data_IF_904845777085
#
_entry.id   IF_904845777085
#
_cell.length_a   1.000
_cell.length_b   1.000
_cell.length_c   1.000
_cell.angle_alpha   90.00
_cell.angle_beta   90.00
_cell.angle_gamma   90.00
#
_symmetry.space_group_name_H-M   'P 1'
#
loop_
_entity.id
_entity.type
_entity.pdbx_description
1 polymer ?
#
# COMPACT_ATOMS: atom_id res chain seq x y z
N UNK A 1 -14.26 -13.92 2.23
CA UNK A 1 -13.01 -13.48 3.23
C UNK A 1 -11.95 -13.80 2.13
N UNK A 2 -10.97 -13.32 2.33
CA UNK A 2 -9.81 -13.79 1.14
C UNK A 2 -9.03 -14.68 1.85
N UNK A 3 -8.25 -15.32 0.92
CA UNK A 3 -7.73 -16.74 1.91
C UNK A 3 -6.52 -16.39 3.06
N UNK A 4 -5.84 -15.55 2.83
CA UNK A 4 -5.00 -14.64 3.91
C UNK A 4 -5.82 -14.47 5.19
N UNK A 5 -6.81 -14.09 5.08
CA UNK A 5 -7.16 -13.62 6.34
C UNK A 5 -7.95 -14.77 7.24
N UNK A 6 -8.78 -15.83 6.29
CA UNK A 6 -8.78 -17.06 7.01
C UNK A 6 -7.62 -17.77 7.32
N UNK A 7 -6.35 -17.89 6.77
CA UNK A 7 -5.14 -18.47 7.42
C UNK A 7 -4.46 -17.46 8.28
N UNK A 8 -4.68 -15.94 8.46
CA UNK A 8 -4.58 -15.17 10.07
C UNK A 8 -5.26 -16.17 11.39
N UNK A 9 -6.37 -15.96 11.23
CA UNK A 9 -7.21 -16.37 12.15
C UNK A 9 -7.15 -17.97 12.56
N UNK A 10 -6.98 -19.02 11.62
CA UNK A 10 -6.91 -20.37 12.17
C UNK A 10 -5.89 -20.71 12.35
N UNK A 11 -4.70 -19.84 11.73
CA UNK A 11 -3.38 -21.25 11.46
C UNK A 11 -2.37 -19.82 12.26
N UNK A 12 -2.09 -18.57 12.02
CA UNK A 12 -1.19 -17.69 12.88
C UNK A 12 -1.28 -16.85 14.02
N UNK A 13 -2.51 -16.93 14.01
CA UNK A 13 -3.07 -16.12 14.77
C UNK A 13 -2.84 -17.56 16.59
N UNK A 14 -3.15 -18.62 16.63
CA UNK A 14 -2.93 -19.91 17.24
C UNK A 14 -1.52 -19.77 17.47
N UNK A 15 -0.74 -20.02 16.84
CA UNK A 15 0.77 -20.26 16.49
C UNK A 15 1.86 -19.12 17.06
N UNK A 16 0.82 -17.79 17.08
CA UNK A 16 1.78 -16.48 17.59
C UNK A 16 1.52 -16.54 19.18
N UNK A 17 0.12 -16.39 19.91
CA UNK A 17 -0.25 -17.19 21.29
C UNK A 17 0.35 -18.24 21.97
N UNK A 18 0.98 -19.51 21.39
CA UNK A 18 1.25 -20.41 21.94
C UNK A 18 3.12 -20.03 22.02
N UNK A 19 3.65 -18.73 20.58
CA UNK A 19 5.17 -18.81 20.73
C UNK A 19 5.40 -17.80 21.94
N UNK A 20 4.77 -16.81 21.57
CA UNK A 20 4.75 -15.25 22.70
C UNK A 20 4.51 -15.73 23.75
N UNK A 21 2.96 -16.39 24.14
CA UNK A 21 2.64 -16.32 25.70
C UNK A 21 1.70 -15.22 25.61
N UNK A 22 0.63 -14.77 24.84
CA UNK A 22 0.04 -13.66 25.23
C UNK A 22 -1.02 -13.62 25.86
N UNK A 23 -1.65 -13.04 26.89
CA UNK A 23 -2.26 -13.24 27.82
C UNK A 23 -3.81 -13.29 27.27
N UNK A 24 -3.46 -11.99 26.30
CA UNK A 24 -5.14 -11.43 25.63
C UNK A 24 -5.05 -11.79 24.33
N UNK A 25 -6.23 -12.00 23.67
CA UNK A 25 -6.48 -12.43 21.93
C UNK A 25 -5.93 -10.93 21.49
N UNK A 26 -6.64 -10.08 22.12
CA UNK A 26 -6.44 -8.50 21.38
C UNK A 26 -4.60 -8.29 21.66
N UNK A 27 -3.91 -8.37 22.14
CA UNK A 27 -2.63 -8.50 21.70
C UNK A 27 -2.07 -8.90 20.47
N UNK A 28 -2.62 -9.88 19.89
CA UNK A 28 -2.13 -10.43 18.53
C UNK A 28 -1.75 -9.57 17.54
N UNK A 29 -0.57 -9.44 16.76
CA UNK A 29 -0.29 -8.27 15.66
C UNK A 29 -1.14 -8.54 14.60
N UNK A 30 -1.58 -7.85 14.33
CA UNK A 30 -2.60 -7.15 12.90
C UNK A 30 -1.89 -6.28 11.66
N UNK A 31 -2.78 -6.60 10.85
CA UNK A 31 -2.09 -6.24 9.66
C UNK A 31 -3.20 -4.59 9.59
N UNK A 32 -2.83 -3.53 9.62
CA UNK A 32 -3.84 -2.11 10.06
C UNK A 32 -4.28 -1.93 8.93
N UNK A 33 -2.88 -1.57 8.12
CA UNK A 33 -3.34 -0.84 6.64
C UNK A 33 -1.72 -1.29 5.36
N UNK A 34 -2.10 -1.43 4.53
CA UNK A 34 -0.91 -1.10 3.36
C UNK A 34 -0.73 -0.03 2.70
N UNK A 35 -0.11 0.49 2.61
CA UNK A 35 0.57 1.88 1.57
C UNK A 35 1.52 1.55 0.66
N UNK A 36 0.68 1.77 -0.71
CA UNK A 36 1.82 1.84 -1.84
C UNK A 36 1.93 3.27 -1.93
N UNK A 37 3.45 4.03 -2.63
CA UNK A 37 3.33 4.89 -2.68
C UNK A 37 4.12 5.04 -4.09
N UNK A 38 4.16 5.50 -4.93
CA UNK A 38 4.63 5.54 -6.27
C UNK A 38 5.45 7.28 -6.27
N UNK A 39 6.63 7.46 -6.69
CA UNK A 39 6.91 8.37 -6.65
C UNK A 39 7.45 8.50 -8.03
N UNK A 40 7.12 9.69 -8.80
CA UNK A 40 7.08 10.09 -10.19
C UNK A 40 7.68 11.40 -10.68
N UNK A 41 9.03 11.44 -10.74
CA UNK A 41 10.22 12.75 -9.99
C UNK A 41 10.02 13.31 -11.44
N UNK A 42 9.71 12.44 -12.94
CA UNK A 42 9.54 13.33 -13.91
C UNK A 42 7.90 14.11 -14.61
N UNK A 43 6.90 13.64 -13.40
CA UNK A 43 5.74 13.97 -13.70
C UNK A 43 5.76 15.45 -13.24
N UNK A 44 6.78 16.21 -13.06
CA UNK A 44 6.96 18.20 -12.88
C UNK A 44 6.70 18.28 -14.23
N UNK A 45 7.88 17.39 -15.46
CA UNK A 45 7.86 18.28 -16.69
C UNK A 45 6.82 17.22 -17.47
N UNK A 46 6.17 16.07 -16.84
CA UNK A 46 5.27 15.22 -17.95
C UNK A 46 4.23 14.48 -16.83
N UNK A 47 2.74 15.51 -17.51
CA UNK A 47 2.18 15.26 -16.78
C UNK A 47 0.93 13.92 -17.35
N UNK A 48 1.29 13.42 -18.34
CA UNK A 48 0.90 12.56 -18.58
C UNK A 48 1.84 11.20 -18.20
N UNK A 49 2.65 11.13 -17.77
CA UNK A 49 3.83 10.39 -16.74
C UNK A 49 3.13 10.05 -15.31
N UNK A 50 2.16 11.17 -14.79
CA UNK A 50 1.23 11.00 -13.79
C UNK A 50 0.07 10.25 -13.98
N UNK A 51 -0.49 10.76 -14.91
CA UNK A 51 -1.78 9.71 -15.51
C UNK A 51 -1.14 8.39 -15.48
N UNK A 52 -0.40 7.49 -16.16
CA UNK A 52 -0.05 6.56 -16.92
C UNK A 52 0.47 5.69 -15.06
N UNK A 53 0.77 6.84 -14.17
CA UNK A 53 0.91 6.06 -13.14
C UNK A 53 -0.28 6.17 -12.17
N UNK A 54 -1.54 6.65 -12.36
CA UNK A 54 -2.44 6.17 -11.36
C UNK A 54 -3.10 5.41 -12.23
N UNK A 55 -3.29 5.49 -13.44
CA UNK A 55 -3.76 4.03 -14.38
C UNK A 55 -3.05 2.73 -13.98
N UNK A 56 -1.66 2.31 -13.67
CA UNK A 56 -1.33 1.37 -13.50
C UNK A 56 -1.34 0.97 -12.11
N UNK A 57 -1.20 2.28 -10.71
CA UNK A 57 -1.77 1.75 -9.60
C UNK A 57 -3.08 1.43 -9.55
N UNK A 58 -4.12 1.93 -10.32
CA UNK A 58 -5.30 1.49 -9.76
C UNK A 58 -6.10 -0.04 -10.88
N UNK A 59 -5.26 -0.46 -11.42
CA UNK A 59 -5.37 -1.78 -11.95
C UNK A 59 -4.62 -2.45 -11.40
N UNK A 60 -3.15 -2.66 -10.61
CA UNK A 60 -3.13 -3.51 -9.88
C UNK A 60 -3.16 -3.02 -8.37
N UNK A 61 -3.80 -2.48 -8.28
CA UNK A 61 -5.10 -2.65 -6.46
C UNK A 61 -6.14 -2.14 -6.41
N UNK A 62 -6.84 -2.03 -7.78
CA UNK A 62 -8.19 -2.16 -7.92
C UNK A 62 -8.73 -1.03 -7.59
N UNK A 63 -8.09 -0.23 -6.82
CA UNK A 63 -8.37 1.22 -6.16
C UNK A 63 -7.90 2.28 -6.73
N UNK A 64 -8.51 3.34 -6.99
CA UNK A 64 -7.80 5.26 -7.56
C UNK A 64 -7.13 5.60 -6.46
N UNK A 65 -5.58 5.91 -6.91
CA UNK A 65 -4.53 6.28 -6.14
C UNK A 65 -5.07 7.95 -5.95
N UNK A 66 -4.64 8.52 -4.87
CA UNK A 66 -4.59 9.79 -4.48
C UNK A 66 -3.14 10.43 -5.24
N UNK A 67 -3.13 11.37 -5.50
CA UNK A 67 -2.21 12.29 -6.38
C UNK A 67 -1.64 12.38 -5.18
N UNK A 68 -0.36 12.69 -5.07
CA UNK A 68 0.09 13.58 -4.13
C UNK A 68 1.23 14.80 -4.33
N UNK A 69 1.22 16.16 -3.57
CA UNK A 69 1.69 17.34 -3.74
C UNK A 69 2.62 17.54 -3.00
N UNK A 70 3.63 18.61 -3.63
CA UNK A 70 4.81 18.71 -3.09
C UNK A 70 4.39 19.94 -1.82
N UNK A 71 4.81 19.59 -0.53
CA UNK A 71 4.80 20.49 0.47
C UNK A 71 5.86 21.08 0.44
N UNK A 72 6.63 21.46 0.08
CA UNK A 72 8.03 22.42 0.08
C UNK A 72 8.58 23.05 -1.25
N UNK A 73 8.84 23.94 -2.10
CA UNK A 73 9.64 24.24 -3.07
C UNK A 73 10.93 24.10 -2.99
N UNK A 74 12.02 22.91 -3.49
CA UNK A 74 13.06 22.42 -3.43
C UNK A 74 13.68 22.44 -4.75
N UNK A 75 14.42 23.54 -5.07
CA UNK A 75 15.01 24.35 -6.23
C UNK A 75 16.20 23.00 -7.24
N UNK A 76 16.76 22.45 -6.22
CA UNK A 76 17.30 21.09 -6.88
C UNK A 76 16.52 20.28 -7.23
N UNK A 77 15.40 19.55 -7.15
CA UNK A 77 14.14 18.95 -8.30
C UNK A 77 13.79 19.88 -8.85
N UNK A 78 13.68 20.63 -8.85
CA UNK A 78 13.10 21.81 -9.34
C UNK A 78 11.61 22.21 -9.06
N UNK A 79 11.12 21.59 -7.74
CA UNK A 79 9.78 21.71 -7.54
C UNK A 79 9.39 22.77 -6.97
N UNK A 80 7.70 23.13 -6.96
CA UNK A 80 7.17 24.34 -6.63
C UNK A 80 6.12 23.51 -5.45
N UNK A 81 6.16 24.23 -4.66
CA UNK A 81 5.21 24.17 -3.62
C UNK A 81 3.28 23.95 -4.23
N UNK A 82 2.88 22.65 -3.89
CA UNK A 82 1.73 22.56 -4.43
C UNK A 82 1.65 21.70 -5.90
N UNK A 83 3.04 21.53 -6.33
CA UNK A 83 3.42 20.20 -7.52
C UNK A 83 2.60 18.88 -7.45
N UNK A 84 2.52 18.58 -8.54
CA UNK A 84 1.87 16.63 -8.03
C UNK A 84 3.74 16.08 -8.55
N UNK A 85 3.59 15.31 -7.84
CA UNK A 85 4.72 14.61 -7.17
C UNK A 85 4.88 12.99 -7.66
N UNK A 86 3.74 12.02 -7.53
CA UNK A 86 3.21 11.17 -7.46
C UNK A 86 1.81 10.91 -6.71
N UNK A 87 1.70 9.57 -6.94
CA UNK A 87 0.55 8.69 -6.42
C UNK A 87 1.05 8.11 -5.32
N UNK A 88 -0.30 7.87 -4.26
CA UNK A 88 -0.63 6.73 -3.26
C UNK A 88 -1.61 6.06 -3.13
N UNK A 89 -1.85 4.98 -2.90
CA UNK A 89 -2.57 4.55 -2.48
C UNK A 89 -2.83 3.84 -0.58
N UNK A 90 -4.09 3.54 -0.24
CA UNK A 90 -3.84 3.09 1.35
C UNK A 90 -4.95 1.76 1.02
N UNK A 91 -4.63 0.54 1.55
CA UNK A 91 -5.80 0.06 1.34
C UNK A 91 -5.65 -0.54 2.86
N UNK A 92 -6.79 -1.21 2.80
CA UNK A 92 -7.74 -1.60 4.23
C UNK A 92 -8.54 -2.57 4.12
N UNK A 93 -8.91 -3.09 5.07
CA UNK A 93 -9.80 -4.18 5.35
C UNK A 93 -9.49 -5.44 4.19
N UNK A 94 -10.62 -5.95 3.64
CA UNK A 94 -10.36 -6.95 2.45
C UNK A 94 -9.16 -6.76 1.69
N UNK A 95 -9.62 -5.68 0.98
CA UNK A 95 -8.58 -5.56 -0.13
C UNK A 95 -7.06 -4.74 -0.26
N UNK A 96 -6.91 -5.06 1.51
CA UNK A 96 -5.35 -5.21 1.60
C UNK A 96 -4.87 -6.59 1.98
N UNK A 97 -5.95 -7.71 2.30
CA UNK A 97 -5.47 -8.74 2.25
C UNK A 97 -5.47 -9.44 0.89
N UNK A 98 -6.38 -8.96 -0.23
CA UNK A 98 -5.99 -9.50 -1.49
C UNK A 98 -5.09 -9.23 -2.03
N UNK A 99 -4.29 -7.91 -1.99
CA UNK A 99 -3.47 -7.29 -2.70
C UNK A 99 -2.06 -8.34 -2.01
N UNK A 100 -2.04 -8.39 -0.46
CA UNK A 100 -1.22 -8.79 0.16
C UNK A 100 -0.95 -10.43 -0.40
N UNK A 101 -1.86 -11.19 -0.72
CA UNK A 101 -1.82 -13.19 -0.90
C UNK A 101 -1.51 -12.69 -2.67
N UNK A 102 -1.69 -11.59 -3.76
CA UNK A 102 -1.17 -11.66 -5.35
C UNK A 102 0.02 -11.20 -5.02
N UNK A 103 0.57 -10.01 -3.76
CA UNK A 103 2.13 -9.84 -3.89
C UNK A 103 3.00 -11.00 -3.54
N UNK A 104 2.20 -11.88 -2.62
CA UNK A 104 3.21 -12.80 -2.06
C UNK A 104 3.43 -14.01 -2.74
N UNK A 105 2.29 -14.26 -3.89
CA UNK A 105 2.08 -15.62 -3.87
C UNK A 105 2.21 -15.54 -5.94
N UNK A 106 2.46 -14.71 -6.18
CA UNK A 106 2.39 -14.30 -7.25
C UNK A 106 3.51 -13.15 -7.93
N UNK A 107 3.47 -12.26 -7.35
CA UNK A 107 4.89 -10.88 -7.96
C UNK A 107 6.06 -11.39 -7.27
N UNK A 108 5.83 -11.83 -6.08
CA UNK A 108 7.47 -12.38 -5.47
C UNK A 108 8.25 -13.65 -5.49
N UNK A 109 7.81 -14.35 -6.99
CA UNK A 109 8.65 -15.43 -6.53
C UNK A 109 10.17 -15.53 -6.84
#
# INVERSE_FOLDING_TARGET
>A
MSRLKEKYLNEVSPALMSKFGYKSVMQLPKVDKIVINMGVGDAVQNSKALDAAVEELTIITGQKPVVTKAKKSIAGFRLREGMPIGAKVTLRGERMYEFLDKLISISLP
#
